data_IF_039949547112
#
_entry.id   IF_039949547112
#
_cell.length_a   1.000
_cell.length_b   1.000
_cell.length_c   1.000
_cell.angle_alpha   90.00
_cell.angle_beta   90.00
_cell.angle_gamma   90.00
#
_symmetry.space_group_name_H-M   'P 1'
#
loop_
_entity.id
_entity.type
_entity.pdbx_description
1 polymer ?
#
# COMPACT_ATOMS: atom_id res chain seq x y z
N UNK A 1 -18.56 -6.62 -8.92
CA UNK A 1 -16.38 -6.79 -8.64
C UNK A 1 -16.68 -5.93 -7.11
N UNK A 2 -17.41 -5.94 -6.62
CA UNK A 2 -17.53 -4.60 -4.97
C UNK A 2 -17.44 -6.04 -4.22
N UNK A 3 -17.49 -7.38 -4.47
CA UNK A 3 -17.47 -8.45 -3.28
C UNK A 3 -16.20 -9.19 -2.71
N UNK A 4 -14.88 -8.46 -3.34
CA UNK A 4 -13.90 -9.02 -2.95
C UNK A 4 -12.88 -8.20 -2.05
N UNK A 5 -13.23 -6.94 -1.87
CA UNK A 5 -12.45 -6.06 -1.02
C UNK A 5 -12.54 -6.04 0.01
N UNK A 6 -12.42 -6.71 1.03
CA UNK A 6 -12.26 -6.80 2.34
C UNK A 6 -11.23 -5.73 2.75
N UNK A 7 -11.96 -4.67 3.75
CA UNK A 7 -11.22 -3.54 4.72
C UNK A 7 -10.21 -4.44 5.49
N UNK A 8 -9.34 -4.05 5.50
CA UNK A 8 -8.08 -3.80 6.53
C UNK A 8 -8.23 -3.50 7.57
N UNK A 9 -7.37 -3.92 8.49
CA UNK A 9 -7.28 -2.46 10.15
C UNK A 9 -7.02 -1.21 9.25
N UNK A 10 -7.40 0.22 9.63
CA UNK A 10 -7.05 0.92 9.59
C UNK A 10 -6.45 1.67 10.99
N UNK A 11 -4.90 1.09 11.02
CA UNK A 11 -4.06 1.22 12.36
C UNK A 11 -3.58 2.56 12.38
N UNK A 12 -3.73 3.68 13.18
CA UNK A 12 -2.38 4.34 13.34
C UNK A 12 -1.44 3.75 14.43
N UNK A 13 0.05 4.11 14.21
CA UNK A 13 0.67 3.56 14.93
C UNK A 13 1.54 4.56 16.11
N UNK A 14 1.63 4.31 17.32
CA UNK A 14 2.43 5.41 17.83
C UNK A 14 3.57 5.35 18.15
N UNK A 15 4.30 6.86 17.99
CA UNK A 15 5.43 7.06 18.33
C UNK A 15 5.62 8.21 18.82
N UNK A 16 6.99 8.48 19.68
CA UNK A 16 7.25 9.83 20.53
C UNK A 16 7.64 10.64 19.89
N UNK A 17 7.02 11.75 20.26
CA UNK A 17 7.17 13.33 19.69
C UNK A 17 8.69 13.63 19.01
N UNK A 18 9.94 12.98 20.15
CA UNK A 18 11.11 13.27 19.62
C UNK A 18 11.30 12.08 17.97
N UNK A 19 10.81 11.28 18.07
CA UNK A 19 10.77 10.75 16.73
C UNK A 19 10.21 11.36 15.80
N UNK A 20 9.34 11.95 15.76
CA UNK A 20 8.55 13.05 15.22
C UNK A 20 8.80 14.47 14.94
N UNK A 21 9.86 15.05 16.03
CA UNK A 21 10.54 16.08 15.88
C UNK A 21 11.75 16.15 14.73
N UNK A 22 12.17 15.06 14.45
CA UNK A 22 12.85 14.31 13.67
C UNK A 22 13.01 14.02 12.61
N UNK A 23 11.76 14.28 11.95
CA UNK A 23 11.13 13.97 10.53
C UNK A 23 11.74 15.16 10.15
N UNK A 24 12.35 14.63 8.37
CA UNK A 24 12.29 16.29 7.82
C UNK A 24 11.54 17.24 7.13
N UNK A 25 11.24 18.06 6.69
CA UNK A 25 10.27 19.53 7.00
C UNK A 25 9.09 19.00 6.33
N UNK A 26 9.40 18.19 4.68
CA UNK A 26 7.97 17.72 4.16
C UNK A 26 7.46 16.46 4.52
N UNK A 27 7.91 15.66 5.79
CA UNK A 27 7.10 14.88 6.58
C UNK A 27 5.82 15.49 7.62
N UNK A 28 6.80 16.42 8.37
CA UNK A 28 6.29 17.13 9.51
C UNK A 28 5.03 17.89 8.81
N UNK A 29 5.25 18.94 7.53
CA UNK A 29 4.20 19.46 7.21
C UNK A 29 3.08 18.67 6.63
N UNK A 30 3.65 17.53 5.74
CA UNK A 30 2.72 16.93 5.38
C UNK A 30 1.91 16.19 6.46
N UNK A 31 2.33 15.57 7.38
CA UNK A 31 1.60 14.64 8.58
C UNK A 31 0.53 15.37 9.06
N UNK A 32 1.65 16.79 9.55
CA UNK A 32 0.39 18.10 10.24
C UNK A 32 -0.70 18.67 9.70
N UNK A 33 -0.23 18.63 8.00
CA UNK A 33 -1.86 18.98 7.07
C UNK A 33 -3.02 17.76 7.72
N UNK A 34 -2.09 17.02 7.19
CA UNK A 34 -3.57 15.49 7.49
C UNK A 34 -4.30 15.10 8.62
N UNK A 35 -3.18 15.89 9.96
CA UNK A 35 -3.81 15.60 11.02
C UNK A 35 -3.22 13.95 10.92
N UNK A 36 -2.37 13.60 10.81
CA UNK A 36 -1.65 12.43 11.22
C UNK A 36 -0.99 12.63 12.48
N UNK A 37 -0.14 13.68 12.54
CA UNK A 37 0.83 13.86 13.77
C UNK A 37 -0.10 13.55 14.98
N UNK A 38 -0.84 14.04 15.05
CA UNK A 38 -2.02 14.15 16.40
C UNK A 38 -1.99 12.95 16.60
N UNK A 39 -2.37 12.29 15.50
CA UNK A 39 -3.21 10.68 15.74
C UNK A 39 -2.40 9.86 15.71
N UNK A 40 -0.97 9.84 15.42
CA UNK A 40 0.42 9.29 16.06
C UNK A 40 0.44 9.43 17.65
N UNK A 41 0.49 10.72 18.25
CA UNK A 41 0.94 11.03 19.76
C UNK A 41 -0.21 10.89 20.32
N UNK A 42 -1.71 11.09 20.09
CA UNK A 42 -2.30 9.95 20.80
C UNK A 42 -3.30 8.71 20.64
N UNK A 43 -2.52 8.00 20.00
CA UNK A 43 -2.22 6.46 19.38
C UNK A 43 -1.89 5.87 21.10
N UNK A 44 -2.22 4.82 21.12
CA UNK A 44 -1.91 3.72 21.83
C UNK A 44 -1.22 2.59 21.19
N UNK A 45 -1.40 2.58 19.53
CA UNK A 45 -1.22 1.01 19.23
C UNK A 45 0.46 1.09 19.02
N UNK A 46 0.74 -0.30 19.61
CA UNK A 46 2.36 -0.17 19.52
C UNK A 46 2.55 -1.46 17.98
N UNK A 47 3.46 -0.87 17.47
CA UNK A 47 4.25 -1.92 16.29
C UNK A 47 3.99 -3.19 16.44
N UNK A 48 4.41 -4.45 17.23
CA UNK A 48 3.65 -4.92 17.66
C UNK A 48 2.22 -5.83 17.61
N UNK A 49 1.86 -4.90 18.92
CA UNK A 49 -0.19 -5.10 18.51
C UNK A 49 -0.84 -4.63 16.62
N UNK A 50 -0.21 -3.90 16.02
CA UNK A 50 -0.72 -3.74 14.88
C UNK A 50 -0.20 -4.37 14.12
N UNK A 51 1.50 -5.49 13.93
CA UNK A 51 1.85 -6.28 13.03
C UNK A 51 0.86 -7.48 14.01
N UNK A 52 0.50 -8.04 14.74
CA UNK A 52 -0.44 -9.08 14.94
C UNK A 52 -1.92 -8.99 14.15
N UNK A 53 -2.56 -7.86 14.55
CA UNK A 53 -4.08 -7.60 13.96
C UNK A 53 -3.71 -7.67 12.06
N UNK A 54 -2.69 -7.12 12.27
CA UNK A 54 -2.56 -7.19 10.36
C UNK A 54 -2.01 -8.95 10.07
N UNK A 55 -1.18 -9.49 10.75
CA UNK A 55 -1.31 -11.12 10.70
C UNK A 55 -2.61 -11.41 10.70
N UNK A 56 -3.67 -11.80 11.77
CA UNK A 56 -4.71 -11.93 11.70
C UNK A 56 -5.33 -12.23 10.73
N UNK A 57 -5.51 -10.67 10.34
CA UNK A 57 -6.33 -10.11 8.86
C UNK A 57 -5.87 -10.66 7.33
N UNK A 58 -4.61 -11.04 7.46
CA UNK A 58 -4.06 -11.81 6.48
C UNK A 58 -4.66 -13.09 6.29
N UNK A 59 -4.04 -13.27 7.75
CA UNK A 59 -4.58 -15.27 7.48
C UNK A 59 -5.73 -15.95 7.70
N UNK A 60 -6.25 -15.21 8.09
CA UNK A 60 -8.14 -15.38 7.49
C UNK A 60 -8.75 -15.38 6.25
N UNK A 61 -7.82 -14.78 5.34
CA UNK A 61 -8.12 -14.04 3.66
C UNK A 61 -7.26 -14.61 2.86
N UNK A 62 -5.92 -15.58 2.90
CA UNK A 62 -5.09 -16.05 2.18
C UNK A 62 -5.31 -17.50 2.02
N UNK A 63 -6.02 -18.19 3.20
CA UNK A 63 -6.16 -19.55 3.06
C UNK A 63 -4.68 -20.07 3.38
N UNK A 64 -4.33 -21.13 2.28
CA UNK A 64 -3.29 -22.13 2.07
C UNK A 64 -2.28 -21.67 1.70
N UNK A 65 -2.31 -20.43 0.05
CA UNK A 65 -1.25 -20.22 -0.42
C UNK A 65 -0.10 -19.01 -0.28
N UNK A 66 0.81 -18.40 -0.38
CA UNK A 66 1.90 -17.87 0.15
C UNK A 66 1.45 -16.23 -1.11
N UNK A 67 0.94 -15.17 -0.26
CA UNK A 67 0.10 -14.33 -0.76
C UNK A 67 1.52 -13.39 -1.25
N UNK A 68 0.98 -12.45 -2.16
CA UNK A 68 2.15 -11.63 -2.77
C UNK A 68 1.71 -9.80 -2.31
N UNK A 69 2.58 -9.57 -1.50
CA UNK A 69 2.37 -8.19 -1.61
C UNK A 69 2.35 -7.08 -2.28
N UNK A 70 1.94 -6.45 -3.00
CA UNK A 70 1.13 -5.27 -4.03
C UNK A 70 0.29 -4.18 -3.47
N UNK A 71 1.09 -2.87 -4.54
CA UNK A 71 0.64 -1.41 -4.18
C UNK A 71 1.91 -0.43 -5.30
N UNK A 72 1.81 0.64 -5.51
CA UNK A 72 2.77 1.72 -5.99
C UNK A 72 3.84 1.99 -5.07
N UNK A 73 5.00 1.30 -5.74
CA UNK A 73 6.32 1.45 -5.26
C UNK A 73 6.06 0.32 -4.06
N UNK A 74 5.43 -0.29 -3.64
CA UNK A 74 5.25 -1.64 -2.54
C UNK A 74 6.98 -2.09 -2.17
N UNK A 75 7.69 -2.04 -2.65
CA UNK A 75 9.29 -2.47 -2.27
C UNK A 75 9.58 -1.85 -1.36
N UNK A 76 9.26 -0.30 -1.04
CA UNK A 76 9.65 0.24 -0.15
C UNK A 76 8.79 0.68 1.06
N UNK A 77 7.63 0.18 1.04
CA UNK A 77 6.53 -0.50 2.41
C UNK A 77 7.17 -1.96 2.50
N UNK A 78 7.44 -2.95 1.89
CA UNK A 78 7.82 -4.47 2.35
C UNK A 78 9.54 -4.40 2.78
N UNK A 79 10.62 -3.47 2.73
CA UNK A 79 11.45 -3.13 3.47
C UNK A 79 11.20 -2.74 4.88
N UNK A 80 10.38 -1.62 4.63
CA UNK A 80 9.94 -1.30 6.20
C UNK A 80 9.45 -2.40 6.78
N UNK A 81 8.29 -2.98 6.55
CA UNK A 81 7.96 -4.75 6.82
C UNK A 81 8.83 -5.71 7.46
N UNK A 82 9.94 -5.44 6.37
CA UNK A 82 11.35 -6.86 6.95
C UNK A 82 12.22 -6.13 7.86
N UNK A 83 11.84 -4.79 8.30
CA UNK A 83 12.48 -3.98 9.64
C UNK A 83 12.09 -3.85 10.72
N UNK A 84 10.57 -3.73 10.74
CA UNK A 84 10.07 -3.77 11.98
C UNK A 84 8.65 -4.45 12.23
N UNK A 85 8.62 -5.23 11.27
CA UNK A 85 7.22 -6.54 11.47
C UNK A 85 7.65 -7.37 10.77
N UNK A 86 8.92 -8.03 11.25
CA UNK A 86 9.15 -9.59 10.30
C UNK A 86 8.17 -10.63 10.23
N UNK A 87 7.52 -10.57 10.88
CA UNK A 87 7.06 -11.89 11.49
C UNK A 87 5.57 -11.36 10.11
N UNK A 88 5.49 -10.44 10.13
CA UNK A 88 3.99 -10.06 9.11
C UNK A 88 4.44 -9.98 7.88
N UNK A 89 6.03 -9.98 7.46
CA UNK A 89 6.84 -9.97 6.48
C UNK A 89 7.55 -11.31 5.64
N UNK A 90 7.13 -12.31 6.81
CA UNK A 90 7.54 -13.37 6.70
C UNK A 90 6.15 -14.29 5.42
N UNK A 91 5.37 -13.75 6.23
CA UNK A 91 3.91 -13.97 5.41
C UNK A 91 4.07 -13.96 3.66
N UNK A 92 4.41 -13.27 3.41
CA UNK A 92 4.61 -13.05 1.55
C UNK A 92 5.92 -13.35 1.40
N UNK A 93 5.68 -13.37 -0.10
CA UNK A 93 6.59 -14.29 -1.23
C UNK A 93 7.72 -12.88 -1.23
N UNK A 94 9.02 -13.01 -1.80
CA UNK A 94 9.96 -12.08 -1.74
C UNK A 94 9.68 -11.54 -3.39
N UNK A 95 8.64 -12.21 -3.76
CA UNK A 95 8.16 -11.57 -5.13
C UNK A 95 7.03 -10.54 -5.05
N UNK A 96 6.98 -9.42 -5.37
CA UNK A 96 5.40 -8.52 -4.98
C UNK A 96 5.24 -8.04 -6.39
N UNK A 97 3.83 -7.21 -6.49
CA UNK A 97 3.29 -6.73 -7.84
C UNK A 97 3.22 -5.52 -7.36
N UNK A 98 4.41 -4.80 -7.71
CA UNK A 98 4.27 -3.71 -8.11
C UNK A 98 3.86 -2.48 -9.09
N UNK A 99 3.00 -1.67 -9.01
CA UNK A 99 2.16 -1.05 -9.66
C UNK A 99 3.16 0.09 -10.25
N UNK A 100 3.70 0.68 -9.69
CA UNK A 100 5.06 1.64 -10.17
C UNK A 100 5.71 1.16 -11.47
N UNK A 101 6.09 -0.16 -11.25
CA UNK A 101 6.72 -0.97 -12.33
C UNK A 101 6.16 -0.92 -13.37
N UNK A 102 4.98 -1.55 -13.45
CA UNK A 102 3.53 -1.20 -14.76
C UNK A 102 3.45 -0.06 -15.52
N UNK A 103 3.46 1.24 -14.32
CA UNK A 103 3.33 2.56 -15.09
C UNK A 103 4.39 3.51 -15.19
N UNK A 104 5.77 2.73 -14.95
CA UNK A 104 6.75 2.80 -15.87
C UNK A 104 7.32 2.11 -17.00
N UNK A 105 6.85 1.34 -17.22
CA UNK A 105 6.30 0.96 -18.37
C UNK A 105 5.52 1.13 -19.63
N UNK A 106 4.03 1.03 -18.88
CA UNK A 106 2.92 1.94 -19.67
C UNK A 106 3.57 3.44 -20.23
N UNK A 107 3.97 4.29 -19.61
CA UNK A 107 4.74 5.50 -19.93
C UNK A 107 5.61 5.47 -20.71
N UNK A 108 6.57 4.33 -20.96
CA UNK A 108 7.97 4.13 -22.06
C UNK A 108 6.72 3.36 -23.72
N UNK A 109 6.00 2.57 -23.07
CA UNK A 109 5.44 1.71 -24.59
C UNK A 109 4.28 2.22 -24.83
N UNK A 110 3.81 2.57 -23.82
CA UNK A 110 2.21 3.31 -24.33
C UNK A 110 2.06 4.68 -24.16
N UNK A 111 2.83 5.45 -24.28
CA UNK A 111 2.68 6.89 -24.12
C UNK A 111 0.90 7.59 -24.44
N UNK A 112 0.30 7.05 -25.19
CA UNK A 112 -0.79 7.51 -25.33
C UNK A 112 -2.25 6.91 -24.27
N UNK A 113 -1.73 5.73 -24.20
CA UNK A 113 -2.65 5.06 -22.78
C UNK A 113 -2.39 6.00 -21.72
N UNK A 114 -0.73 6.35 -21.04
CA UNK A 114 -0.84 6.36 -20.11
C UNK A 114 -1.51 7.94 -19.92
N UNK A 115 -2.01 8.92 -21.15
CA UNK A 115 -2.54 9.93 -20.62
C UNK A 115 -3.93 9.86 -20.48
N UNK A 116 -4.71 8.55 -20.42
CA UNK A 116 -6.15 7.88 -19.98
C UNK A 116 -6.22 7.37 -18.73
N UNK A 117 -4.78 7.07 -18.32
CA UNK A 117 -4.79 6.44 -16.84
C UNK A 117 -5.38 7.74 -15.66
N UNK A 118 -5.70 6.77 -14.67
CA UNK A 118 -6.57 7.44 -13.86
C UNK A 118 -5.58 8.44 -12.59
N UNK A 119 -5.96 9.39 -12.68
CA UNK A 119 -4.74 10.23 -12.12
C UNK A 119 -5.33 10.00 -10.63
N UNK A 120 -4.17 10.18 -9.79
CA UNK A 120 -4.52 9.82 -7.93
C UNK A 120 -4.86 11.34 -7.48
N UNK A 121 -5.90 11.24 -6.58
CA UNK A 121 -6.76 12.09 -5.60
C UNK A 121 -5.51 12.44 -4.92
N UNK A 122 -4.66 11.86 -4.14
CA UNK A 122 -3.77 12.00 -3.08
C UNK A 122 -4.13 12.26 -2.43
N UNK A 123 -5.46 11.69 -1.60
CA UNK A 123 -6.49 11.84 -0.46
C UNK A 123 -5.83 11.55 0.78
N UNK A 124 -4.37 11.04 0.94
CA UNK A 124 -3.13 11.27 1.54
C UNK A 124 -3.64 9.86 3.21
N UNK A 125 -4.39 9.02 2.69
CA UNK A 125 -5.03 7.82 3.50
C UNK A 125 -4.49 6.91 3.00
N UNK A 126 -3.98 5.54 3.94
CA UNK A 126 -3.23 4.39 3.41
C UNK A 126 -4.49 3.42 2.87
N UNK A 127 -5.75 3.75 3.20
CA UNK A 127 -6.51 3.11 2.84
C UNK A 127 -7.54 3.43 1.35
N UNK A 128 -6.63 4.67 1.27
CA UNK A 128 -7.36 5.19 -0.54
C UNK A 128 -6.24 5.22 -1.60
N UNK A 129 -5.09 5.44 -0.62
CA UNK A 129 -4.15 4.95 -1.83
C UNK A 129 -4.08 3.27 -2.19
N UNK A 130 -4.12 2.79 -1.47
CA UNK A 130 -4.30 1.03 -1.89
C UNK A 130 -5.61 1.34 -2.80
N UNK A 131 -6.95 2.53 -3.15
CA UNK A 131 -7.82 1.90 -3.44
C UNK A 131 -7.46 2.36 -4.78
N UNK A 132 -6.65 3.66 -4.90
CA UNK A 132 -6.18 4.47 -6.31
C UNK A 132 -4.85 3.35 -6.85
N UNK A 133 -4.16 2.51 -6.05
CA UNK A 133 -3.19 1.25 -6.80
C UNK A 133 -3.77 0.59 -7.60
N UNK A 134 -5.14 -0.05 -6.73
CA UNK A 134 -6.26 -0.89 -7.32
C UNK A 134 -6.60 -0.22 -8.73
N UNK A 135 -7.35 0.47 -8.61
CA UNK A 135 -7.70 0.98 -9.67
C UNK A 135 -6.73 1.33 -11.23
N UNK A 136 -5.48 1.56 -10.65
CA UNK A 136 -4.59 2.58 -11.71
C UNK A 136 -3.75 0.22 -12.05
N UNK A 137 -3.92 -0.27 -11.38
CA UNK A 137 -3.45 -1.76 -12.37
C UNK A 137 -4.29 -2.30 -13.08
N UNK A 138 -5.17 -2.23 -12.29
CA UNK A 138 -6.85 -2.27 -13.26
C UNK A 138 -7.09 -1.76 -14.78
N UNK A 139 -6.45 -0.66 -14.82
CA UNK A 139 -6.31 0.30 -16.03
C UNK A 139 -5.57 -0.76 -16.77
N UNK A 140 -3.97 -0.71 -16.55
CA UNK A 140 -3.15 -1.32 -16.72
C UNK A 140 -3.59 -2.94 -17.26
N UNK A 141 -4.22 -3.55 -16.48
CA UNK A 141 -4.72 -4.87 -17.14
C UNK A 141 -5.90 -4.90 -18.17
N UNK A 142 -6.13 -3.79 -18.54
CA UNK A 142 -7.38 -3.62 -19.58
C UNK A 142 -6.87 -3.23 -21.00
N UNK A 143 -5.60 -2.17 -21.08
CA UNK A 143 -5.48 -1.22 -21.81
C UNK A 143 -4.42 -1.69 -22.33
N UNK A 144 -3.19 -2.25 -21.64
CA UNK A 144 -1.20 -2.92 -21.73
C UNK A 144 -1.20 -4.62 -21.93
N UNK A 145 -1.89 -5.44 -21.49
CA UNK A 145 -2.22 -6.75 -21.29
C UNK A 145 -3.11 -7.05 -22.32
N UNK A 146 -2.60 -8.05 -23.21
CA UNK A 146 -3.44 -9.27 -23.89
C UNK A 146 -4.88 -9.31 -23.42
N UNK A 147 -5.94 -9.32 -24.32
CA UNK A 147 -6.98 -9.87 -23.71
C UNK A 147 -7.10 -11.39 -23.48
N UNK A 148 -7.53 -12.00 -22.09
CA UNK A 148 -7.65 -13.77 -22.04
C UNK A 148 -8.45 -13.70 -23.25
N UNK A 149 -8.11 -14.78 -24.12
CA UNK A 149 -8.59 -15.45 -25.00
C UNK A 149 -9.72 -16.40 -24.12
N UNK A 150 -10.82 -16.42 -24.36
CA UNK A 150 -12.22 -16.90 -24.01
C UNK A 150 -11.71 -18.43 -24.93
N UNK A 151 -11.11 -19.42 -23.97
CA UNK A 151 -11.10 -20.88 -24.64
C UNK A 151 -12.77 -21.30 -24.13
#
# INVERSE_FOLDING_TARGET
MEGYMQNGPDLVIHQSKECLDRMGEWCQSHHAASGLTNKVLGSKITESEAEKQVIGFVKRHVGTHTPLIAGNSVYVDFLFLKKYMPDLAGLFSHVVVDVSSVKALCIRWYPKDQRKAPQKENKHRALDDIRESIMELKYYKENMFKPKSKK
#
